data_IF_409142748751
#
_entry.id   IF_409142748751
#
_cell.length_a   1.000
_cell.length_b   1.000
_cell.length_c   1.000
_cell.angle_alpha   90.00
_cell.angle_beta   90.00
_cell.angle_gamma   90.00
#
_symmetry.space_group_name_H-M   'P 1'
#
loop_
_entity.id
_entity.type
_entity.pdbx_description
1 polymer ?
#
# COMPACT_ATOMS: atom_id res chain seq x y z
N UNK A 1 -19.24 -26.84 21.68
CA UNK A 1 -17.90 -26.01 20.71
C UNK A 1 -18.10 -26.46 19.57
N UNK A 2 -18.66 -25.95 18.89
CA UNK A 2 -18.92 -26.14 17.39
C UNK A 2 -17.23 -25.45 16.27
N UNK A 3 -16.86 -26.42 15.97
CA UNK A 3 -15.34 -26.69 15.69
C UNK A 3 -15.73 -25.69 14.27
N UNK A 4 -15.55 -24.60 14.26
CA UNK A 4 -15.40 -23.68 12.80
C UNK A 4 -14.12 -23.78 12.48
N UNK A 5 -13.87 -23.81 10.84
CA UNK A 5 -12.76 -24.31 10.23
C UNK A 5 -13.12 -23.65 8.81
N UNK A 6 -12.43 -22.66 8.84
CA UNK A 6 -12.05 -21.38 7.49
C UNK A 6 -11.08 -21.89 6.96
N UNK A 7 -11.36 -22.19 5.56
CA UNK A 7 -10.39 -22.48 4.51
C UNK A 7 -10.82 -21.43 3.26
N UNK A 8 -9.45 -21.00 3.15
CA UNK A 8 -9.41 -20.23 1.37
C UNK A 8 -8.90 -21.52 0.37
N UNK A 9 -9.47 -21.85 -0.88
CA UNK A 9 -9.27 -22.86 -1.47
C UNK A 9 -9.00 -21.84 -2.93
N UNK A 10 -7.88 -22.05 -4.01
CA UNK A 10 -8.46 -21.82 -5.43
C UNK A 10 -8.91 -23.15 -6.07
N UNK A 11 -10.13 -22.58 -6.92
CA UNK A 11 -10.95 -23.58 -7.06
C UNK A 11 -9.73 -24.34 -8.80
N UNK A 12 -10.44 -25.57 -9.37
CA UNK A 12 -9.98 -25.44 -10.73
C UNK A 12 -10.28 -24.45 -12.08
N UNK A 13 -10.96 -23.64 -11.48
CA UNK A 13 -12.01 -22.84 -12.29
C UNK A 13 -10.71 -21.35 -12.62
N UNK A 14 -10.11 -21.56 -11.53
CA UNK A 14 -8.84 -20.18 -11.04
C UNK A 14 -9.73 -19.24 -9.91
N UNK A 15 -10.95 -19.10 -9.93
CA UNK A 15 -11.37 -18.54 -8.60
C UNK A 15 -11.34 -18.71 -7.02
N UNK A 16 -11.02 -17.83 -6.35
CA UNK A 16 -10.95 -17.98 -4.81
C UNK A 16 -12.56 -18.01 -4.36
N UNK A 17 -12.19 -19.43 -3.79
CA UNK A 17 -13.29 -19.31 -2.87
C UNK A 17 -13.25 -19.83 -1.08
N UNK A 18 -13.85 -18.99 -0.18
CA UNK A 18 -13.57 -19.37 1.05
C UNK A 18 -14.71 -20.11 0.90
N UNK A 19 -14.54 -21.13 1.91
CA UNK A 19 -15.32 -22.06 2.59
C UNK A 19 -15.46 -22.21 3.65
N UNK A 20 -16.74 -22.22 4.46
CA UNK A 20 -17.16 -22.29 6.27
C UNK A 20 -18.06 -22.82 6.30
N UNK A 21 -17.48 -23.91 7.36
CA UNK A 21 -18.47 -25.24 7.16
C UNK A 21 -18.86 -25.51 8.90
N UNK A 22 -19.90 -25.94 9.34
CA UNK A 22 -20.67 -26.45 10.73
C UNK A 22 -21.02 -27.60 10.51
N UNK A 23 -21.28 -28.13 11.59
CA UNK A 23 -21.99 -29.52 11.85
C UNK A 23 -23.27 -28.69 13.25
N UNK A 24 -24.42 -29.07 12.70
CA UNK A 24 -25.44 -28.87 13.30
C UNK A 24 -25.65 -30.13 14.66
N UNK A 25 -26.27 -30.09 15.99
CA UNK A 25 -26.79 -30.90 16.71
C UNK A 25 -27.24 -32.19 16.34
N UNK A 26 -28.12 -32.02 15.14
CA UNK A 26 -28.79 -33.03 15.09
C UNK A 26 -28.01 -33.63 13.92
N UNK A 27 -26.75 -33.25 13.97
CA UNK A 27 -25.82 -34.11 12.31
C UNK A 27 -25.56 -33.68 10.96
N UNK A 28 -26.68 -32.69 10.67
CA UNK A 28 -26.54 -31.76 9.66
C UNK A 28 -25.40 -31.36 9.24
N UNK A 29 -24.83 -31.55 8.21
CA UNK A 29 -23.49 -30.39 7.89
C UNK A 29 -24.11 -28.86 6.98
N UNK A 30 -23.65 -27.89 7.53
CA UNK A 30 -23.89 -26.19 6.75
C UNK A 30 -22.58 -25.97 6.44
N UNK A 31 -22.80 -26.13 4.77
CA UNK A 31 -21.72 -25.34 4.53
C UNK A 31 -21.94 -24.02 3.59
N UNK A 32 -21.07 -23.31 3.91
CA UNK A 32 -21.43 -21.83 3.10
C UNK A 32 -20.51 -21.84 2.50
N UNK A 33 -20.26 -20.89 0.75
CA UNK A 33 -19.48 -20.89 -0.02
C UNK A 33 -19.47 -19.66 -0.58
N UNK A 34 -18.20 -18.91 -0.13
CA UNK A 34 -17.92 -17.76 -1.03
C UNK A 34 -16.71 -17.26 -2.04
N UNK A 35 -17.53 -17.21 -3.12
CA UNK A 35 -16.28 -16.21 -4.03
C UNK A 35 -16.04 -14.89 -3.32
N UNK A 36 -14.55 -15.24 -3.56
CA UNK A 36 -13.66 -13.76 -2.64
C UNK A 36 -12.63 -13.94 -3.77
N UNK A 37 -12.59 -13.90 -5.11
CA UNK A 37 -12.15 -13.50 -6.03
C UNK A 37 -11.61 -12.23 -6.43
N UNK A 38 -12.39 -11.26 -6.58
CA UNK A 38 -12.60 -9.85 -6.29
C UNK A 38 -11.77 -9.24 -5.47
N UNK A 39 -12.85 -9.81 -4.14
CA UNK A 39 -11.90 -9.46 -2.94
C UNK A 39 -9.84 -9.45 -3.19
N UNK A 40 -9.36 -10.88 -3.12
CA UNK A 40 -8.38 -10.88 -3.60
C UNK A 40 -7.68 -10.47 -4.63
N UNK A 41 -8.27 -9.93 -5.69
CA UNK A 41 -7.78 -9.31 -6.87
C UNK A 41 -7.48 -8.08 -6.31
N UNK A 42 -8.39 -7.13 -5.72
CA UNK A 42 -8.16 -5.98 -4.92
C UNK A 42 -7.36 -5.52 -4.28
N UNK A 43 -7.16 -6.77 -3.27
CA UNK A 43 -6.22 -7.01 -2.58
C UNK A 43 -4.49 -6.91 -2.79
N UNK A 44 -4.28 -7.82 -4.36
CA UNK A 44 -3.44 -7.62 -4.90
C UNK A 44 -2.73 -6.41 -5.74
N UNK A 45 -4.00 -5.82 -6.34
CA UNK A 45 -3.64 -4.40 -7.06
C UNK A 45 -3.31 -3.42 -5.92
N UNK A 46 -4.14 -3.14 -4.79
CA UNK A 46 -3.82 -2.46 -3.91
C UNK A 46 -2.00 -2.70 -3.27
N UNK A 47 -1.48 -3.89 -2.87
CA UNK A 47 -0.04 -4.22 -2.80
C UNK A 47 0.55 -4.26 -3.65
N UNK A 48 0.66 -4.24 -5.27
CA UNK A 48 1.12 -4.42 -6.05
C UNK A 48 1.57 -2.77 -6.15
N UNK A 49 0.22 -1.75 -6.09
CA UNK A 49 0.57 -0.39 -5.93
C UNK A 49 1.36 0.19 -5.12
N UNK A 50 1.14 -0.15 -4.09
CA UNK A 50 2.04 -0.06 -2.73
C UNK A 50 3.52 -0.01 -2.81
N UNK A 51 3.66 -1.53 -3.48
CA UNK A 51 5.22 -1.76 -3.99
C UNK A 51 5.80 -1.06 -4.33
N UNK A 52 4.91 -0.73 -5.58
CA UNK A 52 5.31 0.21 -7.04
C UNK A 52 6.02 1.91 -6.63
N UNK A 53 5.04 2.18 -5.29
CA UNK A 53 5.34 3.62 -4.59
C UNK A 53 6.48 3.30 -4.18
N UNK A 54 6.95 2.38 -3.33
CA UNK A 54 7.69 2.23 -2.59
C UNK A 54 9.03 2.59 -2.77
N UNK A 55 9.39 1.31 -4.55
CA UNK A 55 10.54 1.12 -5.40
C UNK A 55 10.81 2.80 -6.11
N UNK A 56 9.47 3.76 -6.86
CA UNK A 56 10.08 4.86 -7.09
C UNK A 56 10.70 5.56 -5.82
N UNK A 57 10.06 6.15 -4.42
CA UNK A 57 10.55 6.62 -3.51
C UNK A 57 12.25 5.98 -3.42
N UNK A 58 12.29 4.96 -3.04
CA UNK A 58 13.69 4.53 -3.12
C UNK A 58 15.11 4.96 -4.07
N UNK A 59 14.10 4.74 -5.38
CA UNK A 59 14.70 5.13 -6.71
C UNK A 59 15.00 6.80 -6.08
N UNK A 60 14.38 7.32 -6.36
CA UNK A 60 14.22 9.06 -6.23
C UNK A 60 14.99 9.25 -5.12
N UNK A 61 15.16 8.88 -4.16
CA UNK A 61 15.92 9.19 -3.10
C UNK A 61 17.58 8.58 -2.81
N UNK A 62 17.46 7.53 -4.12
CA UNK A 62 18.99 6.98 -4.16
C UNK A 62 19.49 8.13 -5.62
N UNK A 63 18.35 8.83 -6.18
CA UNK A 63 19.31 9.41 -7.68
C UNK A 63 20.26 10.42 -7.12
N UNK A 64 21.66 10.45 -7.70
CA UNK A 64 23.06 11.78 -7.45
C UNK A 64 22.07 12.87 -8.04
N UNK A 65 21.14 13.11 -8.36
CA UNK A 65 20.23 14.48 -8.78
C UNK A 65 19.61 15.11 -7.56
N UNK A 66 19.77 16.19 -7.04
CA UNK A 66 18.52 17.06 -6.23
C UNK A 66 17.25 17.17 -7.12
N UNK A 67 16.39 16.55 -6.13
CA UNK A 67 15.00 16.20 -6.92
C UNK A 67 14.33 17.04 -5.93
N UNK A 68 13.23 17.95 -6.30
CA UNK A 68 11.96 18.11 -5.20
C UNK A 68 10.64 17.87 -5.78
N UNK A 69 9.50 17.97 -5.14
CA UNK A 69 7.82 17.66 -6.21
C UNK A 69 7.57 18.84 -5.22
N UNK A 70 6.54 19.51 -5.89
CA UNK A 70 5.64 20.84 -5.00
C UNK A 70 4.32 20.55 -5.49
N UNK A 71 3.40 20.83 -4.73
CA UNK A 71 2.22 21.19 -4.72
C UNK A 71 1.82 22.00 -5.52
N UNK A 72 0.37 22.17 -5.50
CA UNK A 72 -0.32 23.96 -6.06
C UNK A 72 0.58 24.40 -5.55
N UNK A 73 -0.12 24.63 -4.47
CA UNK A 73 0.42 25.85 -3.68
C UNK A 73 1.67 26.27 -3.43
N UNK A 74 2.63 25.97 -3.77
CA UNK A 74 4.29 25.62 -4.10
C UNK A 74 4.97 25.11 -2.94
N UNK A 75 3.97 24.53 -2.00
CA UNK A 75 5.00 23.97 -0.66
C UNK A 75 5.32 22.23 -1.28
N UNK A 76 6.46 22.33 -0.44
CA UNK A 76 7.39 21.07 -1.29
C UNK A 76 6.78 19.87 -0.55
N UNK A 77 6.23 18.53 -1.12
CA UNK A 77 5.99 17.41 -0.72
C UNK A 77 6.91 16.68 -0.85
N UNK A 78 7.99 16.52 -1.41
CA UNK A 78 8.90 15.92 -2.08
C UNK A 78 10.02 16.59 -1.54
N UNK A 79 11.14 15.90 -0.99
CA UNK A 79 12.70 16.22 -1.50
C UNK A 79 13.36 14.49 -1.24
N UNK A 80 14.65 14.44 -2.11
CA UNK A 80 15.64 13.07 -2.09
C UNK A 80 16.96 13.42 -1.17
N UNK A 81 17.29 12.99 -0.94
CA UNK A 81 18.62 12.53 -0.40
C UNK A 81 19.54 13.79 -0.79
N UNK A 82 19.93 13.82 -2.24
CA UNK A 82 20.81 14.77 -3.15
C UNK A 82 19.99 15.89 -2.51
N UNK A 83 19.01 16.57 -2.64
CA UNK A 83 18.26 17.88 -2.79
C UNK A 83 18.82 17.96 -1.03
N UNK A 84 18.86 17.32 -0.09
CA UNK A 84 19.03 17.58 1.29
C UNK A 84 20.33 17.74 1.19
N UNK A 85 21.20 16.75 0.89
CA UNK A 85 22.91 17.10 0.90
C UNK A 85 23.65 18.51 0.28
N UNK A 86 22.27 19.10 -0.86
CA UNK A 86 23.07 20.37 -1.79
C UNK A 86 22.44 21.24 -0.85
N UNK A 87 21.53 21.64 0.14
CA UNK A 87 20.88 22.77 0.27
C UNK A 87 20.99 22.39 1.95
N UNK A 88 21.56 21.42 2.33
CA UNK A 88 21.87 21.50 4.05
C UNK A 88 21.06 21.39 5.03
N UNK A 89 19.68 21.44 4.53
CA UNK A 89 18.03 21.02 5.05
C UNK A 89 17.39 20.02 5.18
N UNK A 90 17.40 19.11 6.48
CA UNK A 90 16.82 17.94 6.82
C UNK A 90 15.43 17.90 6.03
N UNK A 91 15.02 16.96 5.40
CA UNK A 91 13.64 16.60 4.36
C UNK A 91 12.38 16.61 5.96
N UNK A 92 12.96 16.73 7.25
CA UNK A 92 11.33 16.61 8.19
C UNK A 92 11.37 18.10 8.38
N UNK A 93 11.88 19.60 7.95
CA UNK A 93 11.85 20.86 7.56
C UNK A 93 11.59 21.80 6.67
N UNK A 94 11.63 20.57 5.37
CA UNK A 94 11.33 21.28 4.01
C UNK A 94 9.61 21.00 3.78
N UNK A 95 8.90 19.53 3.97
CA UNK A 95 7.90 19.72 3.71
C UNK A 95 6.69 20.31 4.02
N UNK A 96 6.04 20.57 3.48
CA UNK A 96 4.81 21.70 3.69
C UNK A 96 5.36 23.09 3.53
N UNK A 97 6.57 23.87 3.57
CA UNK A 97 6.80 24.67 3.03
C UNK A 97 7.31 25.19 2.00
N UNK A 98 7.23 26.17 1.59
CA UNK A 98 7.53 27.01 0.27
C UNK A 98 9.11 27.30 0.03
N UNK A 99 9.53 27.52 -0.98
CA UNK A 99 11.02 28.24 -0.83
C UNK A 99 11.33 29.76 -0.58
N UNK A 100 10.22 30.44 -0.59
CA UNK A 100 10.10 31.43 0.35
C UNK A 100 10.77 31.28 1.68
N UNK A 101 9.60 30.56 2.65
CA UNK A 101 9.82 30.33 3.98
C UNK A 101 11.26 29.73 4.35
N UNK A 102 11.84 28.55 3.69
CA UNK A 102 13.44 27.92 3.25
C UNK A 102 14.09 28.96 2.92
N UNK A 103 14.15 29.90 2.03
CA UNK A 103 15.45 30.38 1.43
C UNK A 103 15.47 31.79 1.43
N UNK A 104 14.24 32.55 1.75
CA UNK A 104 14.15 33.87 2.13
C UNK A 104 15.16 34.35 1.65
N UNK A 105 15.48 35.04 0.56
CA UNK A 105 16.10 36.19 0.48
C UNK A 105 15.26 37.24 1.16
#
# INVERSE_FOLDING_TARGET
HVAHSSYGRRNPDGRWCQADGMRADDGTFIGVRVDISDLKNREKALRDSMRQIDLYRHVMDELPVAAFIKAENLSIEFVNKAWCALTGIPKEDVIGKTDRELFGA
#
